data_IF_040831617753
#
_entry.id   IF_040831617753
#
_cell.length_a   1.000
_cell.length_b   1.000
_cell.length_c   1.000
_cell.angle_alpha   90.00
_cell.angle_beta   90.00
_cell.angle_gamma   90.00
#
_symmetry.space_group_name_H-M   'P 1'
#
loop_
_entity.id
_entity.type
_entity.pdbx_description
1 polymer ?
#
# COMPACT_ATOMS: atom_id res chain seq x y z
N UNK A 1 -28.89 25.13 -5.84
CA UNK A 1 -29.53 24.64 -5.80
C UNK A 1 -28.42 23.04 -6.07
N UNK A 2 -28.21 23.18 -7.76
CA UNK A 2 -28.02 21.78 -8.06
C UNK A 2 -26.85 21.33 -7.51
N UNK A 3 -25.86 21.77 -7.21
CA UNK A 3 -24.36 21.93 -6.39
C UNK A 3 -24.73 20.62 -5.04
N UNK A 4 -25.74 21.19 -4.09
CA UNK A 4 -26.19 20.51 -3.13
C UNK A 4 -26.72 19.16 -3.32
N UNK A 5 -27.32 19.25 -4.19
CA UNK A 5 -27.93 17.93 -4.85
C UNK A 5 -26.62 16.81 -5.14
N UNK A 6 -26.26 17.04 -5.94
CA UNK A 6 -24.86 16.38 -6.53
C UNK A 6 -23.90 15.86 -5.36
N UNK A 7 -23.62 16.53 -4.90
CA UNK A 7 -22.81 16.67 -3.33
C UNK A 7 -23.49 15.47 -2.61
N UNK A 8 -24.85 15.54 -2.40
CA UNK A 8 -26.06 14.44 -1.55
C UNK A 8 -25.93 13.22 -1.98
N UNK A 9 -26.26 13.17 -3.77
CA UNK A 9 -25.90 12.05 -4.31
C UNK A 9 -25.07 11.22 -4.49
N UNK A 10 -23.70 12.19 -4.38
CA UNK A 10 -21.95 11.58 -4.33
C UNK A 10 -22.09 11.24 -2.99
N UNK A 11 -22.47 11.31 -1.57
CA UNK A 11 -22.20 11.62 -0.64
C UNK A 11 -23.11 9.67 -0.70
N UNK A 12 -24.13 9.47 -1.26
CA UNK A 12 -25.02 8.42 -1.00
C UNK A 12 -24.49 7.17 -1.69
N UNK A 13 -23.37 7.53 -3.24
CA UNK A 13 -22.90 6.73 -3.87
C UNK A 13 -21.71 6.14 -2.85
N UNK A 14 -21.13 7.04 -2.53
CA UNK A 14 -19.70 6.88 -1.73
C UNK A 14 -20.32 5.79 0.11
N UNK A 15 -21.44 6.18 0.56
CA UNK A 15 -21.88 4.99 1.31
C UNK A 15 -22.54 3.84 1.09
N UNK A 16 -23.50 3.89 0.00
CA UNK A 16 -23.59 2.84 -0.59
C UNK A 16 -22.02 1.41 -0.65
N UNK A 17 -20.95 2.40 -1.76
CA UNK A 17 -19.63 1.73 -1.44
C UNK A 17 -19.39 1.33 -0.97
N UNK A 18 -19.10 2.01 0.91
CA UNK A 18 -18.64 1.33 2.01
C UNK A 18 -19.58 0.49 1.82
N UNK A 19 -20.77 0.26 2.38
CA UNK A 19 -21.80 -0.86 2.77
C UNK A 19 -21.15 -2.18 1.96
N UNK A 20 -21.02 -2.01 0.59
CA UNK A 20 -21.44 -3.11 -0.17
C UNK A 20 -19.78 -3.93 -0.39
N UNK A 21 -18.55 -2.95 0.30
CA UNK A 21 -17.09 -3.54 0.91
C UNK A 21 -17.35 -4.73 1.32
N UNK A 22 -18.37 -4.05 2.70
CA UNK A 22 -18.07 -5.49 3.95
C UNK A 22 -17.05 -5.05 5.04
N UNK A 23 -16.36 -4.27 4.89
CA UNK A 23 -14.89 -4.16 5.54
C UNK A 23 -15.48 -3.43 6.83
N UNK A 24 -14.84 -4.44 7.52
CA UNK A 24 -15.03 -3.66 9.41
C UNK A 24 -13.84 -2.95 9.51
N UNK A 25 -12.52 -2.48 8.52
CA UNK A 25 -12.14 -1.67 9.28
C UNK A 25 -12.63 -0.48 8.73
N UNK A 26 -13.27 -0.46 7.47
CA UNK A 26 -14.12 0.63 7.19
C UNK A 26 -15.31 1.43 7.42
N UNK A 27 -15.83 0.38 8.00
CA UNK A 27 -17.46 0.82 8.77
C UNK A 27 -16.63 1.62 10.28
N UNK A 28 -15.51 0.91 11.00
CA UNK A 28 -14.80 1.50 12.50
C UNK A 28 -14.41 2.80 12.02
N UNK A 29 -13.98 2.92 10.77
CA UNK A 29 -13.33 4.43 10.09
C UNK A 29 -14.07 5.29 10.14
N UNK A 30 -15.42 4.73 9.32
CA UNK A 30 -16.68 6.08 8.64
C UNK A 30 -17.17 6.33 10.08
N UNK A 31 -17.55 5.68 10.96
CA UNK A 31 -18.16 5.91 12.27
C UNK A 31 -17.12 6.50 13.62
N UNK A 32 -15.86 6.69 13.34
CA UNK A 32 -14.78 7.41 13.99
C UNK A 32 -14.72 8.98 12.98
N UNK A 33 -15.06 8.65 11.79
CA UNK A 33 -14.61 10.29 11.33
C UNK A 33 -15.78 11.10 11.11
N UNK A 34 -17.18 10.70 11.18
CA UNK A 34 -18.74 10.66 11.95
C UNK A 34 -18.81 11.36 13.12
N UNK A 35 -18.29 10.69 14.18
CA UNK A 35 -18.31 11.19 15.24
C UNK A 35 -17.05 12.58 15.65
N UNK A 36 -15.80 12.64 14.93
CA UNK A 36 -15.17 13.99 14.40
C UNK A 36 -16.26 14.85 13.89
N UNK A 37 -16.97 14.78 13.03
CA UNK A 37 -17.68 15.34 12.15
C UNK A 37 -18.53 16.15 13.20
N UNK A 38 -19.06 14.97 13.59
CA UNK A 38 -20.44 15.14 14.67
C UNK A 38 -19.94 16.53 15.98
N UNK A 39 -18.52 16.08 16.43
CA UNK A 39 -18.36 16.97 17.43
C UNK A 39 -17.75 18.35 17.13
N UNK A 40 -16.76 18.39 15.82
CA UNK A 40 -16.23 19.58 14.91
C UNK A 40 -18.54 20.68 14.77
N UNK A 41 -18.88 19.69 14.40
CA UNK A 41 -20.17 20.61 14.02
C UNK A 41 -20.81 21.11 15.37
N UNK A 42 -21.28 20.17 15.91
CA UNK A 42 -21.52 20.90 17.10
C UNK A 42 -21.01 21.85 18.20
N UNK A 43 -19.52 21.85 17.89
CA UNK A 43 -18.57 22.92 18.74
C UNK A 43 -18.74 24.11 17.68
N UNK A 44 -19.11 23.95 16.05
CA UNK A 44 -18.92 25.40 15.50
C UNK A 44 -20.25 25.69 15.75
N UNK A 45 -21.88 24.83 15.62
CA UNK A 45 -22.94 25.36 15.96
C UNK A 45 -22.92 25.80 17.79
N UNK A 46 -22.30 25.12 18.49
CA UNK A 46 -22.91 25.98 20.02
C UNK A 46 -21.97 27.18 20.01
N UNK A 47 -20.95 27.73 18.93
CA UNK A 47 -20.57 29.38 19.07
C UNK A 47 -21.11 29.89 17.98
N UNK A 48 -22.52 29.50 17.23
CA UNK A 48 -23.23 29.84 16.18
C UNK A 48 -24.27 30.94 17.28
N UNK A 49 -24.10 32.26 17.15
CA UNK A 49 -25.71 32.97 17.63
C UNK A 49 -26.51 32.65 16.72
N UNK A 50 -27.37 31.90 16.47
CA UNK A 50 -29.02 31.77 15.67
C UNK A 50 -29.89 30.44 15.75
N UNK A 51 -30.70 30.78 15.81
CA UNK A 51 -31.88 29.61 15.85
C UNK A 51 -31.69 28.89 14.42
N UNK A 52 -31.59 29.61 13.38
CA UNK A 52 -31.70 28.63 12.26
C UNK A 52 -30.21 27.70 11.97
N UNK A 53 -29.27 28.29 12.54
CA UNK A 53 -28.52 27.39 12.59
C UNK A 53 -28.26 26.44 13.48
N UNK A 54 -28.44 26.26 14.93
CA UNK A 54 -28.76 25.42 15.56
C UNK A 54 -29.65 24.14 15.02
N UNK A 55 -31.01 24.46 14.34
CA UNK A 55 -32.04 23.86 13.76
C UNK A 55 -31.48 23.24 12.65
N UNK A 56 -30.47 23.50 11.77
CA UNK A 56 -30.05 23.26 10.35
C UNK A 56 -29.13 21.94 11.14
N UNK A 57 -28.18 22.14 12.50
CA UNK A 57 -27.87 21.49 12.71
C UNK A 57 -28.28 19.97 13.21
N UNK A 58 -29.58 20.33 14.11
CA UNK A 58 -30.02 19.19 14.44
C UNK A 58 -30.68 18.12 13.73
N UNK A 59 -31.08 18.87 12.02
CA UNK A 59 -31.63 17.97 11.12
C UNK A 59 -30.58 17.38 10.64
N UNK A 60 -29.67 17.77 9.97
CA UNK A 60 -28.22 17.17 10.05
C UNK A 60 -27.82 15.72 10.71
N UNK A 61 -27.55 16.63 12.62
CA UNK A 61 -27.14 15.48 13.11
C UNK A 61 -28.71 13.79 13.33
N UNK A 62 -29.82 14.43 13.55
CA UNK A 62 -31.05 13.41 13.21
C UNK A 62 -30.59 12.73 11.74
N UNK A 63 -30.34 13.56 10.63
CA UNK A 63 -30.22 13.14 9.39
C UNK A 63 -28.98 11.50 9.40
N UNK A 64 -27.37 12.24 10.11
CA UNK A 64 -26.58 11.07 10.27
C UNK A 64 -26.89 10.07 11.35
N UNK A 65 -27.53 10.13 12.36
CA UNK A 65 -28.22 9.56 13.51
C UNK A 65 -28.99 8.29 12.27
N UNK A 66 -29.94 8.67 11.55
CA UNK A 66 -30.92 7.65 11.03
C UNK A 66 -29.87 7.19 9.82
N UNK A 67 -28.92 7.41 9.46
CA UNK A 67 -28.24 6.87 8.43
C UNK A 67 -27.21 6.04 8.65
N UNK A 68 -26.44 6.24 10.34
CA UNK A 68 -25.95 5.18 10.94
C UNK A 68 -26.96 4.05 11.54
N UNK A 69 -28.52 4.32 12.38
CA UNK A 69 -29.27 3.26 12.94
C UNK A 69 -29.45 2.21 11.28
N UNK A 70 -29.79 2.99 10.10
CA UNK A 70 -29.78 2.15 8.89
C UNK A 70 -28.88 1.47 8.58
N UNK A 71 -27.68 1.93 8.37
CA UNK A 71 -26.55 1.39 7.94
C UNK A 71 -26.24 -0.01 9.11
N UNK A 72 -26.30 0.17 10.09
CA UNK A 72 -26.48 -1.20 11.39
C UNK A 72 -27.41 -2.10 11.22
N UNK A 73 -28.97 -1.89 10.82
CA UNK A 73 -29.98 -2.45 10.24
C UNK A 73 -29.67 -3.14 9.27
N UNK A 74 -29.23 -3.06 8.23
CA UNK A 74 -28.58 -3.44 6.98
C UNK A 74 -28.18 -4.35 6.89
N UNK A 75 -26.82 -3.66 8.05
CA UNK A 75 -25.48 -5.03 8.65
C UNK A 75 -26.28 -6.44 9.02
N UNK A 76 -26.95 -6.05 9.88
CA UNK A 76 -28.04 -7.03 10.53
C UNK A 76 -28.62 -8.01 9.71
N UNK A 77 -29.12 -7.34 8.65
CA UNK A 77 -29.94 -8.02 8.05
C UNK A 77 -30.00 -8.76 7.05
N UNK A 78 -28.63 -8.68 6.57
CA UNK A 78 -28.11 -9.06 4.89
C UNK A 78 -27.33 -10.34 5.39
N UNK A 79 -27.81 -11.34 4.73
CA UNK A 79 -27.49 -12.84 4.55
C UNK A 79 -25.86 -12.65 3.62
N UNK A 80 -25.74 -11.84 2.76
CA UNK A 80 -24.90 -11.34 1.73
C UNK A 80 -23.83 -10.99 2.42
N UNK A 81 -24.32 -9.89 3.34
CA UNK A 81 -23.06 -9.17 4.61
C UNK A 81 -22.77 -10.16 5.72
N UNK A 82 -23.31 -10.87 6.00
CA UNK A 82 -23.36 -11.98 7.16
C UNK A 82 -22.04 -12.80 6.68
N UNK A 83 -22.40 -13.28 5.24
CA UNK A 83 -21.83 -14.76 4.65
C UNK A 83 -20.30 -14.15 4.63
N UNK A 84 -20.39 -12.79 3.78
CA UNK A 84 -19.21 -11.98 3.19
C UNK A 84 -18.51 -11.97 4.53
N UNK A 85 -19.10 -11.31 6.00
CA UNK A 85 -18.32 -11.27 7.23
C UNK A 85 -17.69 -11.99 8.05
N UNK A 86 -18.31 -13.70 7.39
CA UNK A 86 -17.75 -14.58 7.67
C UNK A 86 -16.70 -15.21 6.57
N UNK A 87 -16.85 -14.97 5.78
CA UNK A 87 -16.10 -15.37 4.56
C UNK A 87 -14.96 -14.54 4.09
N UNK A 88 -14.86 -13.55 4.36
CA UNK A 88 -13.92 -12.72 4.68
C UNK A 88 -12.94 -12.65 6.44
N UNK A 89 -13.43 -14.07 6.93
CA UNK A 89 -12.03 -13.65 7.78
C UNK A 89 -10.47 -14.24 7.54
N UNK A 90 -9.97 -13.31 7.04
CA UNK A 90 -8.50 -13.00 7.38
C UNK A 90 -8.36 -13.62 9.20
N UNK A 91 -8.57 -14.21 9.32
CA UNK A 91 -8.65 -14.22 10.76
C UNK A 91 -7.80 -13.41 11.72
N UNK A 92 -7.98 -13.29 12.96
CA UNK A 92 -7.73 -12.15 13.89
C UNK A 92 -6.42 -12.79 13.67
N UNK A 93 -5.85 -14.58 13.75
CA UNK A 93 -4.39 -15.18 13.80
C UNK A 93 -3.78 -14.35 12.97
N UNK A 94 -3.80 -14.31 11.36
CA UNK A 94 -3.20 -13.44 10.51
C UNK A 94 -2.63 -12.15 10.45
N UNK A 95 -3.50 -11.74 10.86
CA UNK A 95 -3.07 -9.58 11.49
C UNK A 95 -2.32 -9.80 12.48
N UNK A 96 -2.54 -10.68 13.46
CA UNK A 96 -1.73 -10.79 14.63
C UNK A 96 0.03 -11.16 14.16
N UNK A 97 0.19 -12.39 13.49
CA UNK A 97 0.82 -12.72 13.28
C UNK A 97 1.73 -11.89 12.23
N UNK A 98 1.35 -11.35 11.19
CA UNK A 98 2.27 -10.21 9.88
C UNK A 98 2.43 -8.80 11.35
N UNK A 99 1.40 -8.41 12.29
CA UNK A 99 1.69 -7.53 13.03
C UNK A 99 2.92 -7.89 13.98
N UNK A 100 3.26 -9.41 14.58
CA UNK A 100 4.77 -9.39 14.94
C UNK A 100 5.82 -10.01 14.10
N UNK A 101 5.20 -9.56 12.56
CA UNK A 101 6.35 -10.03 11.75
C UNK A 101 7.03 -8.58 11.48
N UNK A 102 5.75 -7.56 11.74
CA UNK A 102 6.54 -6.01 11.60
C UNK A 102 7.26 -5.70 12.59
N UNK A 103 7.07 -5.93 14.02
CA UNK A 103 7.54 -5.70 15.37
C UNK A 103 8.99 -6.50 15.05
N UNK A 104 9.19 -7.55 14.98
CA UNK A 104 10.10 -8.19 14.46
C UNK A 104 11.29 -7.64 13.85
N UNK A 105 11.10 -7.50 12.64
CA UNK A 105 11.65 -6.77 11.01
C UNK A 105 12.29 -5.17 12.32
N UNK A 106 11.04 -4.80 12.74
CA UNK A 106 11.69 -3.21 13.43
C UNK A 106 12.97 -3.48 14.10
N UNK A 107 12.48 -4.62 15.42
CA UNK A 107 14.00 -4.91 16.18
C UNK A 107 15.29 -4.95 15.27
N UNK A 108 15.36 -4.99 14.22
CA UNK A 108 16.76 -5.51 13.58
C UNK A 108 16.91 -3.84 13.20
N UNK A 109 16.54 -3.17 13.13
CA UNK A 109 17.11 -1.46 12.95
C UNK A 109 15.98 -0.44 13.54
N UNK A 110 15.75 0.06 14.63
CA UNK A 110 14.97 0.38 15.53
C UNK A 110 14.90 1.90 14.79
N UNK A 111 16.05 2.39 14.93
CA UNK A 111 15.90 4.11 14.58
C UNK A 111 15.59 4.58 13.24
N UNK A 112 16.01 3.83 12.73
CA UNK A 112 15.99 4.06 11.35
C UNK A 112 15.04 3.55 10.07
N UNK A 113 14.74 1.93 10.45
CA UNK A 113 14.14 0.73 9.62
C UNK A 113 14.95 -0.20 8.91
N UNK A 114 14.43 -1.06 8.04
CA UNK A 114 15.50 -1.47 7.17
C UNK A 114 15.43 -1.10 5.90
N UNK A 115 14.59 -0.28 5.58
CA UNK A 115 14.43 0.30 4.26
C UNK A 115 13.10 0.44 3.66
N UNK A 116 12.77 1.13 2.52
CA UNK A 116 11.61 1.00 2.11
C UNK A 116 11.20 0.05 0.96
N UNK A 117 9.53 -0.68 1.70
CA UNK A 117 9.13 -2.02 0.53
C UNK A 117 9.86 -3.32 1.07
N UNK A 118 10.57 -2.86 2.43
CA UNK A 118 11.17 -4.78 2.80
C UNK A 118 10.39 -4.88 3.75
N UNK A 119 9.46 -4.87 4.12
CA UNK A 119 8.32 -5.92 4.62
C UNK A 119 7.72 -7.19 4.24
N UNK A 120 8.08 -6.96 2.46
CA UNK A 120 7.56 -8.42 2.02
C UNK A 120 9.03 -9.55 2.32
N UNK A 121 10.39 -9.00 2.28
CA UNK A 121 10.84 -9.91 2.64
C UNK A 121 11.17 -10.32 3.99
N UNK A 122 11.10 -9.63 4.81
CA UNK A 122 11.04 -9.45 6.47
C UNK A 122 9.87 -10.31 7.06
N UNK A 123 8.87 -9.86 6.04
CA UNK A 123 7.21 -10.51 6.59
C UNK A 123 7.36 -12.16 6.19
N UNK A 124 8.25 -12.51 5.21
CA UNK A 124 8.25 -14.17 4.88
C UNK A 124 9.54 -14.75 5.84
N UNK A 125 10.43 -13.48 6.46
CA UNK A 125 11.72 -14.42 7.37
C UNK A 125 10.57 -14.44 8.41
N UNK A 126 9.79 -14.13 9.02
CA UNK A 126 9.12 -13.68 10.86
C UNK A 126 7.87 -14.00 10.55
N UNK A 127 7.16 -14.45 10.03
CA UNK A 127 5.64 -14.86 9.51
C UNK A 127 5.69 -16.11 10.24
N UNK A 128 4.25 -16.20 11.12
CA UNK A 128 4.20 -17.49 11.44
C UNK A 128 3.60 -18.57 10.62
N UNK A 129 3.38 -19.37 11.11
CA UNK A 129 2.76 -20.59 10.05
C UNK A 129 1.22 -20.38 9.38
N UNK A 130 0.28 -19.97 10.58
CA UNK A 130 -0.73 -19.56 9.72
C UNK A 130 -0.79 -18.81 8.54
N UNK A 131 0.19 -18.05 8.56
CA UNK A 131 0.64 -16.89 7.13
C UNK A 131 1.12 -18.06 6.14
N UNK A 132 0.77 -18.37 4.97
CA UNK A 132 0.87 -19.04 3.89
C UNK A 132 0.77 -18.26 2.61
N UNK A 133 -0.17 -17.30 2.70
CA UNK A 133 -0.07 -16.63 1.66
C UNK A 133 0.98 -15.64 1.83
N UNK A 134 2.17 -14.74 0.88
CA UNK A 134 2.98 -13.66 0.99
C UNK A 134 2.39 -12.42 1.51
N UNK A 135 3.13 -12.10 2.52
CA UNK A 135 2.74 -11.31 3.32
C UNK A 135 3.17 -9.44 2.89
N UNK A 136 2.34 -9.06 1.67
CA UNK A 136 3.18 -7.87 0.73
C UNK A 136 2.98 -6.67 1.73
N UNK A 137 1.67 -6.83 3.04
CA UNK A 137 1.54 -5.52 4.19
C UNK A 137 1.36 -6.31 5.16
N UNK A 138 1.72 -5.17 6.10
CA UNK A 138 1.46 -6.02 7.49
C UNK A 138 0.02 -5.45 7.79
N UNK A 139 -1.05 -4.96 7.14
CA UNK A 139 -2.14 -4.76 7.24
C UNK A 139 -2.39 -3.73 8.55
N UNK A 140 -1.18 -2.57 8.99
CA UNK A 140 -1.06 -1.61 10.05
C UNK A 140 -0.20 -0.87 8.97
N UNK A 141 -0.53 0.28 8.52
CA UNK A 141 0.52 1.28 8.14
C UNK A 141 1.44 1.93 9.05
N UNK A 142 1.24 2.20 10.29
CA UNK A 142 2.07 2.41 11.51
C UNK A 142 3.01 1.71 11.38
N UNK A 143 2.93 0.24 12.12
CA UNK A 143 3.72 -0.86 12.12
C UNK A 143 4.54 -0.90 11.04
N UNK A 144 3.84 -0.94 9.88
CA UNK A 144 4.74 -0.67 8.84
C UNK A 144 6.19 0.28 8.68
N UNK A 145 5.04 1.48 8.66
CA UNK A 145 6.14 2.55 8.63
C UNK A 145 7.18 2.22 9.60
N UNK A 146 7.19 1.79 11.28
CA UNK A 146 8.11 1.87 12.04
C UNK A 146 8.91 0.49 11.86
N UNK A 147 8.69 -0.42 11.18
CA UNK A 147 9.60 -1.49 10.49
C UNK A 147 9.87 -1.20 8.89
N UNK A 148 9.80 -0.11 8.50
CA UNK A 148 11.00 -0.05 6.76
C UNK A 148 11.54 1.60 7.21
N UNK A 149 11.13 2.57 8.02
CA UNK A 149 11.28 3.56 8.11
C UNK A 149 11.92 3.84 10.06
N UNK A 150 11.71 3.17 10.76
CA UNK A 150 12.00 2.99 12.19
C UNK A 150 11.43 4.39 12.78
N UNK A 151 11.40 4.76 13.71
CA UNK A 151 11.27 5.66 14.61
C UNK A 151 11.09 6.95 14.32
N UNK A 152 12.37 6.98 13.29
CA UNK A 152 12.27 8.67 13.12
C UNK A 152 11.36 8.73 11.42
N UNK A 153 11.64 7.56 10.93
CA UNK A 153 10.19 8.00 10.12
C UNK A 153 9.10 7.92 10.17
N UNK A 154 8.97 7.50 11.49
CA UNK A 154 7.14 7.31 11.89
C UNK A 154 6.99 8.21 12.50
N UNK A 155 8.14 8.76 13.68
CA UNK A 155 7.86 10.33 14.58
C UNK A 155 7.76 11.28 13.37
N UNK A 156 8.24 11.24 12.27
CA UNK A 156 8.49 12.69 11.29
C UNK A 156 6.98 12.26 10.27
N UNK A 157 6.40 11.23 9.91
CA UNK A 157 5.19 10.46 9.35
C UNK A 157 4.20 11.59 10.70
N UNK A 158 4.03 11.50 11.82
CA UNK A 158 2.85 11.49 13.37
C UNK A 158 3.13 13.02 13.11
N UNK A 159 4.38 13.67 13.18
CA UNK A 159 4.61 15.17 13.13
C UNK A 159 3.72 15.77 11.87
N UNK A 160 4.01 15.49 11.01
CA UNK A 160 3.44 15.52 9.29
C UNK A 160 2.08 15.61 9.74
N UNK A 161 1.62 14.70 9.94
CA UNK A 161 -0.16 14.54 10.21
C UNK A 161 -0.87 15.24 11.01
N UNK A 162 -0.39 15.47 12.91
CA UNK A 162 -0.26 16.38 13.81
C UNK A 162 -0.39 17.92 13.44
N UNK A 163 0.94 18.23 12.58
CA UNK A 163 1.01 19.57 12.06
C UNK A 163 -0.33 19.73 11.34
N UNK A 164 -0.53 19.32 9.87
CA UNK A 164 -2.05 19.63 9.23
C UNK A 164 -2.98 19.48 10.09
N UNK A 165 -3.14 18.30 10.97
CA UNK A 165 -4.77 18.29 12.13
C UNK A 165 -4.36 19.63 12.72
N UNK A 166 -3.14 20.13 13.50
CA UNK A 166 -3.43 21.62 14.39
C UNK A 166 -3.64 22.61 13.36
N UNK A 167 -3.28 22.52 12.38
CA UNK A 167 -3.30 23.88 11.16
C UNK A 167 -4.83 23.74 10.75
N UNK A 168 -5.72 22.51 10.46
CA UNK A 168 -6.83 22.43 10.42
C UNK A 168 -7.68 23.15 11.87
N UNK A 169 -7.19 22.67 12.99
CA UNK A 169 -8.06 22.85 13.71
C UNK A 169 -8.02 24.66 14.46
N UNK A 170 -7.23 25.22 14.20
CA UNK A 170 -6.46 26.89 14.50
C UNK A 170 -7.27 27.41 13.72
N UNK A 171 -7.51 27.20 12.08
CA UNK A 171 -8.16 27.52 11.29
C UNK A 171 -9.69 27.59 11.19
N UNK A 172 -10.32 26.21 11.80
CA UNK A 172 -11.23 26.09 12.07
C UNK A 172 -12.18 27.22 12.97
N UNK A 173 -11.45 27.36 14.22
CA UNK A 173 -11.58 28.40 15.14
C UNK A 173 -11.62 29.62 14.80
N UNK A 174 -10.66 29.78 13.84
CA UNK A 174 -10.86 31.64 13.23
C UNK A 174 -11.63 32.05 12.30
N UNK A 175 -12.22 30.79 11.68
CA UNK A 175 -13.18 30.64 10.73
C UNK A 175 -15.10 30.66 11.49
N UNK A 176 -14.87 30.98 12.85
CA UNK A 176 -16.05 30.83 13.77
C UNK A 176 -16.74 32.03 13.53
N UNK A 177 -17.79 31.48 14.25
CA UNK A 177 -19.30 32.42 13.92
C UNK A 177 -18.52 34.16 13.82
N UNK A 178 -18.47 34.42 14.78
CA UNK A 178 -17.78 35.78 14.71
C UNK A 178 -17.87 37.17 13.21
N UNK A 179 -16.77 36.23 12.96
CA UNK A 179 -16.54 36.77 10.98
C UNK A 179 -17.38 36.08 10.00
N UNK A 180 -18.33 35.12 10.81
CA UNK A 180 -19.31 35.00 9.74
C UNK A 180 -20.62 35.64 9.68
N UNK A 181 -20.92 36.59 10.62
CA UNK A 181 -21.45 37.30 10.09
C UNK A 181 -21.77 38.50 9.73
N UNK A 182 -19.79 38.95 8.91
CA UNK A 182 -19.68 40.14 8.12
C UNK A 182 -19.53 39.41 6.85
N UNK A 183 -19.29 38.13 6.46
CA UNK A 183 -19.23 38.07 5.03
C UNK A 183 -19.56 36.33 5.19
N UNK A 184 -21.71 36.73 4.61
CA UNK A 184 -22.54 35.24 4.85
C UNK A 184 -21.98 34.06 4.38
N UNK A 185 -21.24 34.58 2.72
CA UNK A 185 -21.97 32.73 2.06
C UNK A 185 -19.92 31.97 1.58
N UNK A 186 -19.02 32.70 1.50
CA UNK A 186 -17.38 32.10 1.42
C UNK A 186 -17.11 31.43 2.98
N UNK A 187 -17.46 32.09 3.77
CA UNK A 187 -17.01 31.44 5.16
C UNK A 187 -17.49 30.09 5.89
N UNK A 188 -18.66 29.49 5.25
CA UNK A 188 -19.78 28.55 5.53
C UNK A 188 -19.13 27.77 4.93
N UNK A 189 -18.84 27.98 3.62
CA UNK A 189 -18.11 26.42 2.68
C UNK A 189 -17.19 26.16 2.57
N UNK A 190 -15.98 27.04 3.94
CA UNK A 190 -14.50 27.19 4.11
C UNK A 190 -14.81 26.30 5.52
N UNK A 191 -15.24 26.39 6.27
CA UNK A 191 -15.85 25.92 7.23
C UNK A 191 -16.25 24.64 7.18
N UNK A 192 -17.28 24.29 6.35
CA UNK A 192 -17.87 22.71 6.29
C UNK A 192 -16.55 22.03 5.26
N UNK A 193 -15.77 22.25 4.68
CA UNK A 193 -14.65 21.72 3.92
C UNK A 193 -13.33 21.42 5.13
N UNK A 194 -12.77 22.22 6.04
CA UNK A 194 -12.22 22.50 7.04
C UNK A 194 -12.76 21.34 8.16
N UNK A 195 -13.70 20.99 8.19
CA UNK A 195 -13.91 20.37 9.35
C UNK A 195 -14.30 18.69 8.34
N UNK A 196 -14.95 18.46 7.08
CA UNK A 196 -14.90 17.49 6.46
C UNK A 196 -13.84 17.30 5.87
N UNK A 197 -12.34 17.72 5.90
CA UNK A 197 -11.20 17.44 5.98
C UNK A 197 -10.13 16.88 7.54
N UNK A 198 -10.84 17.60 8.44
CA UNK A 198 -10.47 17.12 9.38
C UNK A 198 -11.50 15.72 9.82
N UNK A 199 -12.39 15.17 9.50
CA UNK A 199 -12.94 14.20 9.59
C UNK A 199 -12.56 12.96 8.26
N UNK A 200 -12.37 13.14 7.54
CA UNK A 200 -11.75 12.65 6.31
C UNK A 200 -10.02 12.31 6.98
N UNK A 201 -9.14 13.14 7.56
CA UNK A 201 -8.21 12.79 8.09
C UNK A 201 -8.32 11.66 9.39
N UNK A 202 -9.19 11.95 10.28
CA UNK A 202 -9.31 10.91 11.13
C UNK A 202 -10.02 9.41 10.60
N UNK A 203 -11.00 9.50 9.69
CA UNK A 203 -11.21 8.14 8.80
C UNK A 203 -9.94 7.65 8.36
N UNK A 204 -8.88 8.04 7.55
CA UNK A 204 -7.98 7.15 7.14
C UNK A 204 -6.82 6.58 8.58
N UNK A 205 -6.53 7.74 9.68
CA UNK A 205 -5.93 7.55 10.54
C UNK A 205 -6.17 6.31 11.42
N UNK A 206 -7.44 6.19 11.45
CA UNK A 206 -8.21 4.71 12.13
C UNK A 206 -8.26 3.55 11.38
N UNK A 207 -8.60 3.78 10.16
CA UNK A 207 -8.19 2.78 9.01
C UNK A 207 -7.26 1.87 9.01
N UNK A 208 -6.07 3.00 8.49
CA UNK A 208 -4.63 2.54 8.73
C UNK A 208 -4.02 1.65 9.84
N UNK A 209 -4.68 1.44 11.05
CA UNK A 209 -4.72 0.62 12.22
C UNK A 209 -4.44 -0.57 11.74
N UNK A 210 -5.69 -0.90 10.80
CA UNK A 210 -6.07 -2.44 10.68
C UNK A 210 -6.19 -2.42 8.75
N UNK A 211 -5.48 -1.75 8.03
CA UNK A 211 -5.76 -1.36 6.79
C UNK A 211 -4.02 -1.15 6.23
N UNK A 212 -3.41 -1.41 4.96
CA UNK A 212 -2.68 -0.89 4.21
C UNK A 212 -2.84 0.68 3.09
N UNK A 213 -4.21 1.35 3.69
CA UNK A 213 -4.37 2.79 3.19
C UNK A 213 -3.29 3.79 2.45
N UNK A 214 -2.24 3.60 3.20
CA UNK A 214 -0.98 4.34 2.46
C UNK A 214 -0.09 3.98 1.78
N UNK A 215 -0.42 2.26 1.27
CA UNK A 215 0.25 1.83 0.03
C UNK A 215 -0.69 1.95 -1.20
N UNK A 216 -1.79 2.45 -1.13
CA UNK A 216 -2.86 2.60 -2.03
C UNK A 216 -2.57 3.60 -3.21
N UNK A 217 -2.28 3.95 -4.16
CA UNK A 217 -1.52 5.51 -4.84
C UNK A 217 -2.97 6.64 -4.84
N UNK A 218 -4.40 5.69 -4.78
CA UNK A 218 -5.12 6.42 -4.98
C UNK A 218 -5.68 7.27 -3.37
N UNK A 219 -5.41 6.42 -2.60
CA UNK A 219 -5.92 6.75 -1.23
C UNK A 219 -4.53 8.11 -0.43
N UNK A 220 -3.48 7.75 -1.23
CA UNK A 220 -2.31 8.59 -0.62
C UNK A 220 -2.83 10.30 -1.54
N UNK A 221 -3.45 10.08 -2.77
CA UNK A 221 -3.70 11.27 -3.34
C UNK A 221 -5.05 12.26 -2.93
N UNK A 222 -5.88 11.42 -2.58
CA UNK A 222 -6.81 11.96 -1.69
C UNK A 222 -6.29 12.96 -0.51
N UNK A 223 -5.72 11.94 0.26
CA UNK A 223 -5.20 12.30 1.64
C UNK A 223 -4.13 13.28 1.49
N UNK A 224 -3.47 13.94 0.78
CA UNK A 224 -2.64 14.88 -0.08
C UNK A 224 -3.74 15.90 -0.68
N UNK A 225 -4.79 15.76 -0.96
CA UNK A 225 -5.36 16.73 -1.44
C UNK A 225 -6.19 17.50 -0.08
N UNK A 226 -6.38 16.50 0.46
CA UNK A 226 -7.11 16.64 2.32
C UNK A 226 -5.99 17.59 3.00
N UNK A 227 -4.85 17.29 3.12
CA UNK A 227 -3.88 17.88 3.46
C UNK A 227 -3.62 19.18 2.61
N UNK A 228 -3.77 19.53 1.64
CA UNK A 228 -3.42 20.67 1.24
C UNK A 228 -4.80 21.09 1.18
N UNK A 229 -6.34 20.82 1.75
CA UNK A 229 -7.47 21.56 2.10
C UNK A 229 -6.87 21.99 3.68
N UNK A 230 -6.54 21.51 4.16
CA UNK A 230 -6.20 22.25 5.88
C UNK A 230 -5.10 22.78 5.91
N UNK A 231 -3.86 22.85 5.12
CA UNK A 231 -3.02 24.13 4.87
C UNK A 231 -3.40 25.33 4.61
N UNK A 232 -4.47 25.26 3.69
CA UNK A 232 -5.05 26.36 3.10
C UNK A 232 -6.66 26.56 3.02
N UNK A 233 -7.56 26.35 4.02
CA UNK A 233 -8.45 26.60 4.62
C UNK A 233 -9.13 27.76 4.14
N UNK A 234 -8.57 28.72 3.23
CA UNK A 234 -9.15 29.85 3.18
C UNK A 234 -9.61 31.35 4.70
N UNK A 235 -9.00 30.72 5.09
CA UNK A 235 -8.65 31.94 6.26
C UNK A 235 -7.93 32.69 5.83
N UNK A 236 -8.01 33.85 4.89
CA UNK A 236 -7.16 35.08 4.35
C UNK A 236 -6.71 35.79 5.66
N UNK A 237 -5.31 35.53 5.82
CA UNK A 237 -4.65 36.63 6.62
C UNK A 237 -4.73 37.88 6.11
N UNK A 238 -5.53 38.95 6.44
CA UNK A 238 -5.84 39.90 6.01
C UNK A 238 -4.86 41.03 6.00
N UNK A 239 -3.85 40.59 6.70
CA UNK A 239 -2.82 41.63 7.33
C UNK A 239 -1.14 42.03 6.93
N UNK A 240 -0.87 40.54 5.88
CA UNK A 240 0.26 40.63 5.69
C UNK A 240 0.72 40.75 4.33
N UNK A 241 0.23 41.83 3.21
CA UNK A 241 0.32 42.06 2.23
C UNK A 241 1.96 42.49 1.92
N UNK A 242 2.44 43.01 2.80
CA UNK A 242 3.98 43.71 2.86
C UNK A 242 5.36 42.53 2.85
N UNK A 243 5.04 41.02 3.56
CA UNK A 243 6.11 40.28 3.88
C UNK A 243 6.21 38.86 3.21
N UNK A 244 4.76 38.88 2.77
CA UNK A 244 4.17 36.98 2.51
C UNK A 244 5.32 36.61 1.19
N UNK A 245 5.46 37.68 0.57
CA UNK A 245 5.65 37.29 -1.27
C UNK A 245 6.75 36.70 -1.27
N UNK A 246 7.79 36.88 -0.52
CA UNK A 246 9.09 35.97 -0.89
C UNK A 246 9.18 34.35 -0.35
N UNK A 247 8.41 34.21 0.60
CA UNK A 247 8.22 33.04 1.39
C UNK A 247 7.41 32.09 0.63
N UNK A 248 5.80 32.92 0.08
CA UNK A 248 4.87 32.32 -1.17
C UNK A 248 5.81 31.84 -2.43
N UNK A 249 6.66 32.67 -2.68
CA UNK A 249 7.32 32.67 -4.29
C UNK A 249 8.37 31.14 -3.92
N UNK A 250 9.38 31.11 -3.00
CA UNK A 250 9.95 30.12 -2.58
C UNK A 250 9.23 29.05 -2.77
N UNK A 251 8.12 28.84 -1.88
CA UNK A 251 7.98 27.21 -1.76
C UNK A 251 6.97 27.38 -3.23
N UNK A 252 6.87 27.33 -3.63
CA UNK A 252 5.77 27.37 -5.45
C UNK A 252 7.24 26.80 -5.94
N UNK A 253 7.76 27.79 -6.15
CA UNK A 253 9.23 26.95 -6.71
C UNK A 253 9.94 26.00 -6.29
N UNK A 254 10.29 25.60 -4.78
CA UNK A 254 10.46 24.38 -4.38
C UNK A 254 9.13 23.52 -4.57
N UNK A 255 7.82 23.51 -5.06
CA UNK A 255 6.88 22.69 -5.32
C UNK A 255 7.19 22.20 -6.60
N UNK A 256 7.17 23.13 -7.80
CA UNK A 256 7.45 23.23 -9.13
C UNK A 256 8.99 22.43 -9.22
N UNK A 257 9.87 22.99 -8.55
CA UNK A 257 10.64 21.95 -8.40
C UNK A 257 10.81 20.35 -8.45
N UNK A 258 10.03 19.91 -6.91
CA UNK A 258 9.71 18.60 -6.85
C UNK A 258 8.81 17.99 -8.07
N UNK A 259 8.17 18.69 -8.26
CA UNK A 259 6.91 18.40 -9.52
C UNK A 259 7.73 17.81 -10.82
N UNK A 260 8.60 18.62 -11.09
CA UNK A 260 9.76 18.27 -12.09
C UNK A 260 10.56 17.32 -11.83
N UNK A 261 11.57 16.87 -10.50
CA UNK A 261 11.93 15.91 -9.94
C UNK A 261 11.26 14.40 -10.72
N UNK A 262 10.17 14.45 -9.78
CA UNK A 262 8.96 13.80 -9.94
C UNK A 262 8.72 13.39 -11.45
N UNK A 263 8.83 14.41 -12.37
CA UNK A 263 7.89 14.15 -13.59
C UNK A 263 9.45 13.34 -14.68
N UNK A 264 10.32 14.05 -13.83
CA UNK A 264 11.55 13.21 -14.65
C UNK A 264 12.04 11.60 -14.19
N UNK A 265 11.73 11.55 -12.79
CA UNK A 265 11.78 10.32 -12.68
C UNK A 265 10.74 9.36 -12.83
N UNK A 266 9.68 9.77 -13.35
CA UNK A 266 8.42 8.86 -14.03
C UNK A 266 8.99 8.37 -15.27
N UNK A 267 9.36 9.82 -16.37
CA UNK A 267 9.46 9.54 -17.46
C UNK A 267 11.03 8.97 -17.61
N UNK A 268 12.06 8.13 -16.77
CA UNK A 268 12.75 7.65 -16.37
C UNK A 268 13.07 6.23 -16.14
N UNK A 269 12.02 5.98 -15.58
CA UNK A 269 11.62 4.43 -14.90
C UNK A 269 10.56 3.60 -15.59
N UNK A 270 9.29 4.42 -16.04
CA UNK A 270 8.07 4.16 -16.66
C UNK A 270 8.66 3.35 -17.81
N UNK A 271 9.54 3.26 -19.13
CA UNK A 271 9.78 2.54 -19.81
C UNK A 271 10.39 0.99 -19.45
N UNK A 272 10.75 1.19 -18.01
CA UNK A 272 11.50 -0.40 -17.72
C UNK A 272 9.93 -0.99 -17.40
N UNK A 273 9.43 -0.34 -16.55
CA UNK A 273 7.91 -1.01 -15.76
C UNK A 273 6.93 -1.17 -16.70
N UNK A 274 6.95 -0.05 -17.57
CA UNK A 274 5.77 -1.07 -19.00
C UNK A 274 6.46 -2.54 -19.64
N UNK A 275 8.08 -2.71 -20.18
CA UNK A 275 8.32 -3.51 -20.51
C UNK A 275 8.36 -4.90 -19.57
N UNK A 276 8.67 -4.70 -18.14
CA UNK A 276 8.38 -5.46 -17.14
C UNK A 276 7.26 -6.41 -17.07
N UNK A 277 5.81 -5.06 -16.97
CA UNK A 277 4.68 -5.71 -17.26
C UNK A 277 4.32 -6.09 -18.52
N UNK A 278 4.63 -6.48 -19.84
CA UNK A 278 4.69 -6.78 -21.14
C UNK A 278 5.54 -8.14 -20.93
N UNK A 279 6.77 -8.09 -20.27
CA UNK A 279 7.75 -9.30 -19.70
C UNK A 279 6.59 -10.41 -18.99
N UNK A 280 5.91 -10.01 -18.32
CA UNK A 280 5.36 -10.52 -17.37
C UNK A 280 3.99 -11.22 -17.96
N UNK A 281 3.54 -10.46 -19.12
CA UNK A 281 2.37 -11.12 -19.32
C UNK A 281 2.93 -12.16 -20.78
N UNK A 282 3.86 -12.11 -21.23
CA UNK A 282 4.37 -12.59 -22.64
C UNK A 282 4.74 -14.33 -21.30
N UNK A 283 5.21 -13.98 -20.30
CA UNK A 283 5.64 -15.49 -19.73
C UNK A 283 4.02 -16.01 -19.31
N UNK A 284 3.49 -15.36 -18.60
CA UNK A 284 2.04 -16.27 -18.09
C UNK A 284 0.95 -16.75 -19.38
N UNK A 285 1.38 -15.76 -20.43
CA UNK A 285 0.85 -16.69 -21.88
C UNK A 285 1.85 -17.36 -22.71
N UNK A 286 2.57 -18.13 -21.99
CA UNK A 286 3.47 -18.95 -22.66
C UNK A 286 4.20 -18.64 -23.76
N UNK A 287 4.20 -17.47 -24.41
CA UNK A 287 5.16 -16.74 -24.95
C UNK A 287 6.93 -16.15 -24.83
N UNK A 288 7.92 -17.49 -24.60
CA UNK A 288 9.13 -17.14 -24.44
C UNK A 288 9.48 -16.35 -25.16
N UNK A 289 9.33 -16.49 -26.30
CA UNK A 289 10.36 -15.21 -27.27
C UNK A 289 10.00 -14.14 -27.07
N UNK A 290 8.82 -13.44 -26.74
CA UNK A 290 7.95 -12.30 -26.78
C UNK A 290 8.58 -11.68 -25.02
N UNK A 291 8.62 -12.87 -24.27
CA UNK A 291 8.65 -12.16 -22.60
C UNK A 291 10.70 -11.86 -23.05
N UNK A 292 11.73 -12.92 -23.91
CA UNK A 292 12.50 -12.22 -23.68
C UNK A 292 13.16 -11.29 -24.14
N UNK A 293 12.02 -10.71 -25.50
CA UNK A 293 12.35 -9.68 -25.81
C UNK A 293 11.90 -7.71 -25.25
N UNK A 294 10.08 -8.41 -24.66
CA UNK A 294 10.14 -7.30 -23.72
C UNK A 294 11.07 -7.25 -22.74
N UNK A 295 11.75 -8.32 -21.93
CA UNK A 295 12.82 -7.91 -21.06
C UNK A 295 13.94 -7.48 -21.23
N UNK A 296 14.33 -7.67 -21.93
CA UNK A 296 15.65 -7.52 -23.26
C UNK A 296 15.79 -5.59 -23.47
N UNK A 297 14.30 -5.27 -23.94
CA UNK A 297 13.89 -3.96 -24.25
C UNK A 297 13.98 -3.29 -22.94
N UNK A 298 13.43 -3.94 -21.40
CA UNK A 298 12.80 -3.31 -20.45
C UNK A 298 14.82 -2.88 -19.97
N UNK A 299 15.46 -4.04 -20.20
CA UNK A 299 16.95 -3.93 -19.12
C UNK A 299 17.62 -2.86 -20.29
N UNK A 300 17.54 -1.93 -21.64
CA UNK A 300 17.87 -1.52 -22.02
C UNK A 300 18.02 0.31 -21.26
N UNK A 301 16.31 0.66 -20.80
CA UNK A 301 16.22 1.32 -19.90
C UNK A 301 16.68 1.31 -18.95
N UNK A 302 16.65 0.10 -17.95
CA UNK A 302 16.67 0.23 -16.81
C UNK A 302 17.77 -1.48 -16.39
N UNK A 303 19.32 -0.89 -16.57
CA UNK A 303 19.85 -2.11 -16.43
C UNK A 303 20.00 -2.90 -14.77
N UNK A 304 19.48 -2.32 -14.25
CA UNK A 304 19.33 -2.76 -13.01
C UNK A 304 18.18 -3.37 -11.93
N UNK A 305 17.39 -3.66 -13.00
CA UNK A 305 15.83 -4.17 -12.71
C UNK A 305 15.92 -5.39 -12.25
N UNK A 306 15.78 -6.11 -11.04
CA UNK A 306 15.84 -7.51 -10.49
C UNK A 306 14.38 -8.01 -11.54
N UNK A 307 12.70 -7.34 -11.92
CA UNK A 307 12.42 -8.22 -12.18
C UNK A 307 12.16 -7.96 -13.72
N UNK A 308 12.94 -7.63 -14.50
CA UNK A 308 13.58 -7.57 -15.68
C UNK A 308 14.13 -8.79 -16.10
N UNK A 309 15.63 -9.01 -15.29
CA UNK A 309 16.02 -10.13 -15.38
C UNK A 309 15.41 -11.14 -14.66
N UNK A 310 14.72 -11.28 -13.67
CA UNK A 310 13.69 -12.48 -13.41
C UNK A 310 12.67 -12.90 -14.72
N UNK A 311 12.16 -12.27 -15.56
CA UNK A 311 10.81 -12.34 -16.66
C UNK A 311 11.89 -12.32 -17.69
N UNK A 312 13.41 -12.14 -18.14
CA UNK A 312 14.25 -12.92 -18.93
C UNK A 312 14.91 -14.13 -18.62
N UNK A 313 15.46 -14.61 -17.71
CA UNK A 313 15.22 -15.94 -17.22
C UNK A 313 13.94 -17.20 -17.26
N UNK A 314 12.80 -16.28 -17.16
CA UNK A 314 11.60 -17.31 -16.78
C UNK A 314 11.42 -17.07 -18.72
N UNK A 315 11.51 -16.32 -19.61
CA UNK A 315 10.88 -16.37 -20.55
C UNK A 315 12.10 -17.90 -21.62
N UNK A 316 13.64 -17.60 -20.83
CA UNK A 316 14.88 -18.68 -21.36
C UNK A 316 14.54 -20.05 -20.92
N UNK A 317 13.86 -20.04 -19.82
CA UNK A 317 13.55 -21.61 -19.25
C UNK A 317 12.28 -21.96 -20.14
N UNK A 318 11.53 -21.00 -20.46
CA UNK A 318 10.01 -21.43 -21.08
C UNK A 318 10.58 -22.33 -22.41
N UNK A 319 11.80 -21.05 -23.34
CA UNK A 319 12.46 -21.45 -24.84
C UNK A 319 12.80 -22.88 -24.42
N UNK A 320 13.61 -22.89 -23.28
CA UNK A 320 14.53 -24.16 -23.05
C UNK A 320 13.22 -25.69 -22.88
N UNK A 321 12.13 -25.46 -22.33
CA UNK A 321 11.30 -26.17 -22.22
C UNK A 321 10.26 -26.76 -23.78
N UNK A 322 10.45 -25.91 -24.39
CA UNK A 322 10.14 -26.31 -25.94
C UNK A 322 10.73 -26.71 -26.76
N UNK A 323 12.31 -26.68 -26.32
CA UNK A 323 12.67 -27.08 -27.32
C UNK A 323 13.64 -28.96 -27.34
N UNK A 324 13.40 -29.46 -28.77
CA UNK A 324 14.20 -30.71 -27.88
C UNK A 324 15.11 -31.49 -28.81
N UNK A 325 16.00 -30.59 -28.97
CA UNK A 325 17.30 -30.84 -29.56
C UNK A 325 18.01 -30.25 -27.57
N UNK A 326 18.74 -31.34 -27.02
CA UNK A 326 19.56 -31.20 -25.14
C UNK A 326 20.64 -30.32 -25.53
N UNK A 327 21.32 -29.88 -26.47
CA UNK A 327 22.07 -28.82 -26.76
C UNK A 327 21.32 -27.42 -26.64
N UNK A 328 20.16 -27.13 -27.11
CA UNK A 328 19.66 -26.00 -27.31
C UNK A 328 18.63 -25.76 -26.05
N UNK A 329 18.79 -26.75 -25.53
CA UNK A 329 17.82 -26.84 -24.26
C UNK A 329 18.76 -26.35 -22.90
N UNK A 330 20.19 -26.73 -23.19
CA UNK A 330 20.69 -26.81 -22.43
C UNK A 330 21.48 -25.20 -22.27
N UNK A 331 21.54 -24.74 -23.71
CA UNK A 331 22.18 -23.16 -23.86
C UNK A 331 21.23 -22.49 -23.21
N UNK A 332 19.92 -22.53 -23.49
CA UNK A 332 18.64 -21.68 -22.46
C UNK A 332 18.49 -21.96 -21.41
N UNK A 333 18.91 -22.87 -20.89
CA UNK A 333 18.90 -22.78 -19.28
C UNK A 333 19.71 -22.38 -18.47
N UNK A 334 21.38 -22.59 -19.72
CA UNK A 334 22.51 -22.03 -18.79
C UNK A 334 22.22 -20.20 -19.00
N UNK A 335 21.59 -19.96 -19.94
CA UNK A 335 21.20 -17.99 -20.03
C UNK A 335 20.36 -17.67 -19.33
N UNK A 336 19.16 -18.84 -18.48
CA UNK A 336 18.41 -18.49 -17.81
C UNK A 336 19.04 -18.11 -16.12
N UNK A 337 20.05 -19.69 -15.96
CA UNK A 337 20.72 -19.04 -14.88
C UNK A 337 22.00 -17.50 -14.76
N UNK A 338 22.33 -17.11 -15.50
CA UNK A 338 22.76 -16.01 -15.90
C UNK A 338 22.23 -15.04 -15.43
N UNK A 339 20.70 -14.68 -16.09
CA UNK A 339 19.72 -14.07 -15.70
C UNK A 339 19.08 -14.29 -14.47
N UNK A 340 18.90 -14.79 -13.27
CA UNK A 340 18.64 -15.58 -12.38
C UNK A 340 19.59 -14.96 -11.01
N UNK A 341 20.54 -15.19 -11.38
CA UNK A 341 21.44 -14.67 -10.30
C UNK A 341 21.87 -13.11 -10.62
N UNK A 342 21.73 -12.68 -11.56
CA UNK A 342 21.42 -10.92 -12.03
C UNK A 342 20.94 -10.75 -11.22
N UNK A 343 19.23 -11.41 -10.88
CA UNK A 343 18.02 -10.55 -10.55
C UNK A 343 18.29 -11.37 -8.85
N UNK A 344 19.09 -12.42 -8.24
CA UNK A 344 19.28 -12.60 -7.28
C UNK A 344 20.27 -11.42 -6.63
N UNK A 345 21.13 -11.29 -6.96
CA UNK A 345 22.25 -10.50 -6.80
C UNK A 345 21.83 -9.08 -6.67
N UNK A 346 20.79 -8.32 -7.33
CA UNK A 346 20.34 -7.36 -7.36
C UNK A 346 19.05 -7.07 -6.49
N UNK A 347 18.64 -8.43 -5.64
CA UNK A 347 17.46 -8.87 -4.62
C UNK A 347 17.91 -9.98 -3.92
N UNK A 348 19.17 -9.52 -3.16
CA UNK A 348 19.15 -10.94 -2.54
C UNK A 348 18.22 -12.00 -1.35
N UNK A 349 17.37 -11.00 -0.60
CA UNK A 349 16.21 -11.52 -0.02
C UNK A 349 15.46 -11.78 -0.70
N UNK A 350 15.20 -11.87 -2.07
CA UNK A 350 13.85 -12.17 -3.06
C UNK A 350 14.35 -14.08 -2.51
N UNK A 351 13.45 -14.76 -1.87
CA UNK A 351 13.18 -15.95 -2.31
C UNK A 351 13.09 -16.83 -3.53
N UNK A 352 12.28 -15.60 -4.19
CA UNK A 352 11.52 -16.21 -5.37
C UNK A 352 13.04 -16.76 -6.38
N UNK A 353 13.96 -15.91 -6.37
CA UNK A 353 14.87 -16.08 -7.63
C UNK A 353 16.14 -17.20 -6.85
N UNK A 354 16.37 -17.51 -5.83
CA UNK A 354 16.57 -18.99 -5.59
C UNK A 354 15.96 -19.77 -5.62
N UNK A 355 14.53 -20.17 -5.96
CA UNK A 355 13.90 -20.77 -6.13
C UNK A 355 13.93 -21.42 -7.54
N UNK A 356 13.66 -20.34 -8.86
CA UNK A 356 14.42 -19.91 -9.70
C UNK A 356 15.69 -20.67 -10.29
N UNK A 357 16.25 -20.32 -9.61
CA UNK A 357 17.95 -21.19 -9.56
C UNK A 357 17.81 -22.61 -9.11
N UNK A 358 17.20 -22.75 -8.01
CA UNK A 358 17.03 -23.61 -7.90
C UNK A 358 16.56 -25.19 -9.45
N UNK A 359 15.63 -24.59 -9.45
CA UNK A 359 14.72 -25.18 -10.18
C UNK A 359 15.53 -25.60 -11.57
N UNK A 360 16.34 -24.19 -12.45
CA UNK A 360 16.82 -24.32 -13.40
C UNK A 360 18.55 -25.21 -13.44
N UNK A 361 18.90 -25.18 -12.08
CA UNK A 361 19.95 -26.39 -11.71
C UNK A 361 19.23 -27.69 -11.80
N UNK A 362 18.22 -27.94 -11.37
CA UNK A 362 17.36 -29.14 -11.29
C UNK A 362 17.78 -29.77 -12.56
N UNK A 363 16.91 -28.56 -13.88
CA UNK A 363 16.75 -29.19 -15.44
C UNK A 363 18.02 -29.18 -15.99
N UNK A 364 19.43 -29.01 -15.17
CA UNK A 364 20.70 -29.00 -15.81
C UNK A 364 21.34 -30.21 -15.29
N UNK A 365 20.58 -30.70 -14.44
CA UNK A 365 21.12 -32.26 -13.78
C UNK A 365 22.16 -31.64 -12.81
N UNK A 366 21.84 -30.46 -12.23
CA UNK A 366 23.11 -29.92 -11.18
C UNK A 366 22.76 -30.14 -10.23
N UNK A 367 22.62 -31.07 -9.45
CA UNK A 367 21.16 -31.29 -8.11
C UNK A 367 22.45 -30.44 -7.00
N UNK A 368 23.44 -30.80 -6.75
CA UNK A 368 24.27 -30.37 -5.36
C UNK A 368 24.23 -28.51 -5.37
N UNK A 369 24.01 -28.26 -6.82
CA UNK A 369 24.37 -26.58 -6.41
C UNK A 369 22.59 -26.25 -6.32
N UNK A 370 21.55 -27.00 -6.95
CA UNK A 370 20.00 -26.80 -6.61
C UNK A 370 19.68 -26.64 -4.85
N UNK A 371 20.25 -28.02 -4.66
CA UNK A 371 20.43 -28.06 -3.08
C UNK A 371 20.37 -26.62 -2.05
N UNK A 372 21.65 -26.19 -2.47
CA UNK A 372 22.36 -25.37 -1.74
C UNK A 372 20.82 -23.78 -2.13
N UNK A 373 20.54 -23.50 -3.43
CA UNK A 373 19.61 -22.86 -3.46
C UNK A 373 18.06 -22.93 -2.39
N UNK A 374 17.77 -24.23 -2.96
CA UNK A 374 16.39 -24.54 -2.16
C UNK A 374 16.93 -24.12 -0.54
N UNK A 375 17.72 -24.84 0.10
CA UNK A 375 18.21 -24.20 1.37
C UNK A 375 18.21 -22.82 1.58
N UNK A 376 18.98 -22.24 0.99
CA UNK A 376 18.75 -20.77 0.82
C UNK A 376 17.78 -19.97 1.40
N UNK A 377 16.39 -20.73 0.28
CA UNK A 377 15.53 -19.68 -0.32
C UNK A 377 14.40 -20.35 1.06
N UNK A 378 14.63 -21.32 1.44
CA UNK A 378 13.88 -21.93 2.96
C UNK A 378 14.57 -20.64 4.10
N UNK A 379 15.92 -20.97 4.31
CA UNK A 379 16.19 -19.69 5.21
C UNK A 379 15.70 -18.03 5.37
N UNK A 380 15.66 -17.71 4.37
CA UNK A 380 14.87 -16.43 3.67
C UNK A 380 13.11 -16.51 3.91
N UNK A 381 12.42 -17.57 3.80
CA UNK A 381 11.42 -17.99 4.12
C UNK A 381 10.66 -19.46 4.85
N UNK A 382 11.13 -19.65 6.68
CA UNK A 382 10.92 -20.79 7.08
C UNK A 382 9.98 -21.55 7.25
N UNK A 383 9.00 -20.65 7.18
CA UNK A 383 7.67 -20.73 7.58
C UNK A 383 6.41 -21.41 6.24
N UNK A 384 7.17 -21.18 5.11
CA UNK A 384 6.72 -21.34 3.70
C UNK A 384 6.29 -23.05 3.33
N UNK A 385 4.90 -23.48 3.38
CA UNK A 385 4.22 -25.00 3.14
C UNK A 385 5.42 -25.44 1.36
N UNK A 386 4.97 -24.50 0.96
CA UNK A 386 5.51 -24.19 -0.58
C UNK A 386 7.10 -24.52 -0.84
N UNK A 387 7.54 -23.36 -0.07
CA UNK A 387 9.11 -23.55 0.14
C UNK A 387 10.13 -25.00 0.01
N UNK A 388 9.36 -25.90 1.43
CA UNK A 388 8.96 -26.87 1.78
C UNK A 388 8.82 -28.17 0.64
N UNK A 389 7.75 -28.10 -0.08
CA UNK A 389 7.35 -28.66 -1.00
C UNK A 389 8.15 -28.82 -2.08
N UNK A 390 8.31 -27.50 -2.38
CA UNK A 390 9.53 -27.42 -3.97
C UNK A 390 11.21 -28.45 -3.48
N UNK A 391 11.49 -27.85 -2.51
CA UNK A 391 12.77 -28.95 -1.46
C UNK A 391 12.19 -30.09 -1.59
N UNK A 392 11.43 -30.81 -1.09
CA UNK A 392 10.86 -32.15 -1.55
C UNK A 392 10.66 -32.74 -2.48
N UNK A 393 10.29 -31.78 -3.41
CA UNK A 393 10.26 -32.51 -4.93
C UNK A 393 11.95 -32.52 -5.54
N UNK A 394 12.77 -31.82 -5.38
CA UNK A 394 14.21 -31.54 -5.99
C UNK A 394 14.76 -32.62 -5.23
N UNK A 395 14.62 -32.86 -3.43
CA UNK A 395 15.33 -34.12 -3.28
C UNK A 395 14.79 -35.63 -4.10
N UNK A 396 13.58 -35.72 -3.97
CA UNK A 396 13.13 -36.76 -4.86
C UNK A 396 13.79 -36.91 -6.59
N UNK A 397 13.92 -36.10 -6.40
CA UNK A 397 14.18 -35.55 -8.22
C UNK A 397 15.91 -36.12 -8.44
N UNK A 398 16.80 -35.45 -7.01
CA UNK A 398 18.13 -36.08 -7.21
C UNK A 398 18.02 -37.86 -6.91
N UNK A 399 17.65 -38.73 -5.87
CA UNK A 399 17.18 -39.79 -6.05
C UNK A 399 17.35 -40.28 -7.05
N UNK A 400 16.54 -39.63 -8.29
CA UNK A 400 15.68 -40.72 -9.37
C UNK A 400 16.92 -40.40 -10.35
N UNK A 401 18.21 -39.17 -10.39
CA UNK A 401 18.89 -39.23 -11.13
C UNK A 401 20.55 -39.60 -10.53
N UNK A 402 20.19 -40.84 -9.75
CA UNK A 402 21.32 -41.91 -9.32
C UNK A 402 22.50 -41.14 -8.74
N UNK A 403 22.27 -40.56 -7.64
CA UNK A 403 23.04 -39.88 -6.51
C UNK A 403 22.56 -39.85 -5.57
N UNK A 404 22.92 -40.13 -3.86
CA UNK A 404 21.92 -39.99 -2.99
C UNK A 404 22.21 -38.43 -2.28
N UNK A 405 20.92 -38.19 -1.94
CA UNK A 405 20.97 -36.26 -0.97
C UNK A 405 22.01 -36.76 -0.02
N UNK A 406 22.49 -35.29 -0.10
CA UNK A 406 23.80 -35.34 1.21
C UNK A 406 22.63 -35.94 2.59
N UNK A 407 23.58 -36.58 3.73
CA UNK A 407 23.06 -36.53 4.87
C UNK A 407 22.81 -35.31 5.56
N UNK A 408 21.47 -35.89 6.26
CA UNK A 408 20.53 -34.21 7.10
C UNK A 408 21.56 -33.88 7.97
N UNK A 409 21.80 -32.45 7.59
CA UNK A 409 22.60 -31.65 8.87
C UNK A 409 21.86 -31.67 9.94
N UNK A 410 22.35 -32.02 11.14
CA UNK A 410 21.70 -31.78 12.55
C UNK A 410 21.33 -30.40 12.90
#
# INVERSE_FOLDING_TARGET
MWSKLLIGYATLVCYAGIVLTGSRGGFMSVVGSLLVFATLSVLILRAAEGRTLRRTGAVGGVIGLLALLTLFWTLQKSDFLADRARSIEVPTQFRLEVWRAAIAQWKLSPLIGTGSGTYLFYGRKFRGQAVQADPVYAHNDYLQLLAEYGAVGLGAFLLFFLAHCRRGWIDGRQLGPKRVAQRRSLTSNAMALNAGALAAVAAIGLHSVVDFNLHIPANVLVLAFVFGTLANSGAQRENDASGAFSGLTVGRCFLFGIAAILGLAVWRFAPGEYYAERARMAVRDGRPLAAIGFARKGLAFERQNPLLFSYLGRGQSLAAASWSDPSAKASFYQAALQSFESAQRLAPLDKTYLLELGFTYDALGRFAEAEWQFQEAMALDPKATATREYYAAHLKLWQFGGKPPPPDKP
#
